data_IF_332677935350
#
_entry.id   IF_332677935350
#
_cell.length_a   1.000
_cell.length_b   1.000
_cell.length_c   1.000
_cell.angle_alpha   90.00
_cell.angle_beta   90.00
_cell.angle_gamma   90.00
#
_symmetry.space_group_name_H-M   'P 1'
#
loop_
_entity.id
_entity.type
_entity.pdbx_description
1 polymer ?
#
# COMPACT_ATOMS: atom_id res chain seq x y z
N UNK A 1 19.00 13.65 -13.11
CA UNK A 1 17.46 12.95 -13.49
C UNK A 1 16.94 14.61 -13.43
N UNK A 2 16.73 14.64 -15.21
CA UNK A 2 16.02 15.75 -15.68
C UNK A 2 14.40 15.73 -15.73
N UNK A 3 14.00 16.30 -14.83
CA UNK A 3 12.07 16.84 -15.36
C UNK A 3 12.02 17.18 -16.50
N UNK A 4 10.98 16.36 -16.87
CA UNK A 4 10.59 16.88 -18.77
C UNK A 4 9.08 15.67 -18.78
N UNK A 5 8.83 16.41 -19.70
CA UNK A 5 7.56 16.18 -20.05
C UNK A 5 7.44 14.90 -20.61
N UNK A 6 6.27 14.18 -20.74
CA UNK A 6 6.20 12.69 -20.90
C UNK A 6 4.99 13.01 -21.58
N UNK A 7 4.63 11.83 -22.36
CA UNK A 7 3.69 12.31 -23.31
C UNK A 7 3.12 10.26 -23.31
N UNK A 8 2.24 9.98 -22.80
CA UNK A 8 1.06 8.35 -22.22
C UNK A 8 -0.34 8.49 -23.57
N UNK A 9 -0.09 7.46 -24.08
CA UNK A 9 -1.06 6.92 -24.78
C UNK A 9 -1.61 5.18 -24.35
N UNK A 10 -2.69 4.63 -24.57
CA UNK A 10 -2.80 3.30 -24.38
C UNK A 10 -3.50 2.64 -25.58
N UNK A 11 -3.44 1.29 -26.04
CA UNK A 11 -4.01 0.90 -27.21
C UNK A 11 -4.43 0.01 -26.26
N UNK A 12 -5.79 -1.00 -26.74
CA UNK A 12 -6.09 -2.03 -26.34
C UNK A 12 -7.31 -1.16 -25.24
N UNK A 13 -8.09 -2.98 -24.13
CA UNK A 13 -9.08 -2.82 -23.53
C UNK A 13 -8.73 -2.48 -22.76
N UNK A 14 -8.40 -0.59 -22.57
CA UNK A 14 -8.43 0.25 -21.03
C UNK A 14 -7.94 1.41 -21.45
N UNK A 15 -8.46 2.28 -20.31
CA UNK A 15 -7.83 3.45 -20.36
C UNK A 15 -7.24 4.02 -19.41
N UNK A 16 -6.46 5.59 -19.81
CA UNK A 16 -5.56 6.57 -18.95
C UNK A 16 -6.66 6.99 -17.98
N UNK A 17 -7.24 6.88 -16.48
CA UNK A 17 -7.49 7.61 -15.73
C UNK A 17 -6.94 8.45 -14.96
N UNK A 18 -5.76 8.89 -14.80
CA UNK A 18 -5.22 9.45 -14.31
C UNK A 18 -3.38 9.25 -14.50
N UNK A 19 -3.07 10.53 -14.32
CA UNK A 19 -1.18 10.74 -14.44
C UNK A 19 -0.92 11.65 -13.75
N UNK A 20 0.50 11.61 -13.21
CA UNK A 20 0.72 12.88 -12.28
C UNK A 20 2.69 12.53 -12.09
N UNK A 21 2.85 13.08 -11.24
CA UNK A 21 4.39 12.88 -10.31
C UNK A 21 3.99 12.95 -8.70
N UNK A 22 5.29 12.56 -7.85
CA UNK A 22 5.43 13.51 -6.83
C UNK A 22 5.84 14.66 -6.27
N UNK A 23 5.77 15.60 -7.14
CA UNK A 23 5.96 17.13 -6.62
C UNK A 23 4.95 17.75 -5.65
N UNK A 24 5.40 18.17 -4.88
CA UNK A 24 4.31 18.22 -3.91
C UNK A 24 3.51 19.64 -4.28
N UNK A 25 4.69 20.42 -5.45
CA UNK A 25 3.97 22.25 -5.74
C UNK A 25 3.52 21.51 -7.39
N UNK A 26 3.44 20.70 -7.88
CA UNK A 26 3.26 20.62 -8.90
C UNK A 26 1.45 21.13 -9.15
N UNK A 27 0.69 21.82 -9.99
CA UNK A 27 -0.51 22.02 -9.51
C UNK A 27 -1.36 21.21 -11.42
N UNK A 28 -0.71 20.91 -12.14
CA UNK A 28 -0.90 19.87 -13.29
C UNK A 28 -2.07 18.98 -13.12
N UNK A 29 -3.19 19.16 -13.59
CA UNK A 29 -4.81 18.01 -13.75
C UNK A 29 -3.94 16.94 -13.55
N UNK A 30 -4.23 15.93 -12.84
CA UNK A 30 -4.33 14.31 -13.03
C UNK A 30 -4.90 13.35 -13.67
N UNK A 31 -5.39 14.65 -14.80
CA UNK A 31 -6.20 14.09 -16.16
C UNK A 31 -5.47 14.24 -17.24
N UNK A 32 -4.46 15.17 -17.01
CA UNK A 32 -3.41 15.33 -17.95
C UNK A 32 -2.81 13.99 -19.10
N UNK A 33 -2.96 13.48 -20.36
CA UNK A 33 -1.92 12.58 -21.23
C UNK A 33 -0.60 12.71 -21.11
N UNK A 34 0.23 14.22 -20.55
CA UNK A 34 1.17 14.78 -20.63
C UNK A 34 1.90 15.09 -19.46
N UNK A 35 2.10 14.31 -19.00
CA UNK A 35 2.57 15.10 -17.01
C UNK A 35 4.28 15.15 -17.45
N UNK A 36 5.15 15.51 -16.45
CA UNK A 36 5.86 16.08 -15.97
C UNK A 36 6.59 14.90 -15.34
N UNK A 37 7.58 14.57 -15.36
CA UNK A 37 8.40 13.69 -14.38
C UNK A 37 8.56 14.67 -13.65
N UNK A 38 8.82 14.07 -11.97
CA UNK A 38 9.83 14.96 -11.00
C UNK A 38 10.91 13.76 -10.54
N UNK A 39 12.14 14.25 -10.58
CA UNK A 39 12.98 13.22 -10.31
C UNK A 39 13.38 12.38 -11.48
N UNK A 40 13.12 12.21 -12.06
CA UNK A 40 12.95 11.29 -13.05
C UNK A 40 11.56 10.07 -13.40
N UNK A 41 10.62 10.60 -12.33
CA UNK A 41 9.47 9.41 -11.94
C UNK A 41 8.39 10.35 -12.82
N UNK A 42 7.50 9.20 -13.10
CA UNK A 42 6.18 9.94 -13.59
C UNK A 42 4.98 8.41 -12.97
N UNK A 43 4.19 8.88 -12.88
CA UNK A 43 2.81 7.65 -12.48
C UNK A 43 1.97 8.15 -13.59
N UNK A 44 1.25 6.96 -13.78
CA UNK A 44 -0.08 6.34 -14.64
C UNK A 44 -0.73 5.26 -14.00
N UNK A 45 -2.17 6.01 -14.19
CA UNK A 45 -3.10 5.04 -13.33
C UNK A 45 -4.14 4.17 -14.63
N UNK A 46 -3.91 3.36 -14.91
CA UNK A 46 -4.38 2.73 -15.84
C UNK A 46 -5.93 1.62 -15.42
N UNK A 47 -6.78 1.69 -16.54
CA UNK A 47 -8.38 0.87 -15.73
C UNK A 47 -8.65 0.24 -16.78
N UNK A 48 -9.03 -1.31 -16.58
CA UNK A 48 -9.78 -1.82 -17.76
C UNK A 48 -11.34 -1.68 -18.21
N UNK A 49 -11.12 -1.72 -19.21
CA UNK A 49 -12.65 -1.37 -19.77
C UNK A 49 -14.10 -2.18 -19.65
N UNK A 50 -13.41 -3.21 -18.72
CA UNK A 50 -14.28 -4.74 -18.44
C UNK A 50 -14.12 -6.04 -19.64
N UNK A 51 -13.40 -5.79 -20.57
CA UNK A 51 -13.57 -6.87 -21.47
C UNK A 51 -12.01 -7.78 -20.50
N UNK A 52 -11.78 -9.19 -21.12
CA UNK A 52 -10.73 -9.50 -20.77
C UNK A 52 -10.11 -9.13 -22.60
N UNK A 53 -8.85 -8.79 -22.13
CA UNK A 53 -7.49 -8.60 -23.15
C UNK A 53 -6.63 -7.91 -22.99
N UNK A 54 -5.74 -6.94 -23.81
CA UNK A 54 -4.23 -6.35 -23.25
C UNK A 54 -4.69 -5.41 -23.31
N UNK A 55 -3.63 -4.62 -22.62
CA UNK A 55 -3.81 -2.67 -22.32
C UNK A 55 -2.06 -2.51 -22.77
N UNK A 56 -1.64 -1.79 -23.64
CA UNK A 56 -0.76 -1.62 -24.08
C UNK A 56 -0.28 0.03 -23.47
N UNK A 57 0.28 0.32 -22.94
CA UNK A 57 0.80 1.27 -22.24
C UNK A 57 1.94 2.34 -23.28
N UNK A 58 1.75 2.94 -23.67
CA UNK A 58 3.04 3.65 -24.49
C UNK A 58 3.45 5.17 -23.84
N UNK A 59 4.92 5.67 -24.02
CA UNK A 59 4.85 6.43 -22.97
C UNK A 59 6.61 7.14 -24.06
N UNK A 60 6.44 8.05 -24.70
CA UNK A 60 7.53 9.17 -25.03
C UNK A 60 7.95 10.40 -24.68
N UNK A 61 9.06 10.53 -24.68
CA UNK A 61 9.26 12.22 -24.37
C UNK A 61 10.57 12.55 -25.78
N UNK A 62 10.14 13.81 -25.61
CA UNK A 62 11.48 14.90 -26.65
C UNK A 62 12.31 14.01 -26.16
N UNK A 63 13.78 13.49 -27.55
CA UNK A 63 15.12 13.19 -27.64
C UNK A 63 15.16 12.11 -27.04
N UNK A 64 14.21 11.15 -26.58
CA UNK A 64 14.38 9.87 -25.97
C UNK A 64 13.88 9.15 -26.54
N UNK A 65 13.96 7.73 -26.60
CA UNK A 65 13.27 6.51 -27.13
C UNK A 65 12.18 6.38 -26.43
N UNK A 66 11.11 6.08 -26.97
CA UNK A 66 9.38 5.79 -26.66
C UNK A 66 9.95 4.09 -25.98
N UNK A 67 8.99 3.67 -24.91
CA UNK A 67 9.04 2.74 -24.35
C UNK A 67 7.02 2.61 -23.96
N UNK A 68 7.32 0.53 -24.29
CA UNK A 68 6.05 0.63 -23.81
C UNK A 68 5.69 -1.11 -23.05
N UNK A 69 4.56 -1.19 -22.45
CA UNK A 69 4.52 -1.81 -21.36
C UNK A 69 3.20 -2.65 -21.82
N UNK A 70 3.04 -4.05 -21.80
CA UNK A 70 1.55 -4.87 -22.13
C UNK A 70 1.69 -5.18 -20.73
N UNK A 71 -0.20 -5.23 -20.38
CA UNK A 71 -1.13 -5.60 -19.27
C UNK A 71 -1.40 -6.73 -19.98
N UNK A 72 -1.96 -7.61 -19.29
CA UNK A 72 -3.13 -8.95 -19.82
C UNK A 72 -4.17 -8.34 -18.53
N UNK A 73 -5.39 -8.54 -19.33
CA UNK A 73 -6.51 -8.40 -18.47
C UNK A 73 -7.38 -9.89 -18.27
N UNK A 74 -7.72 -10.32 -17.12
CA UNK A 74 -7.94 -11.56 -17.21
C UNK A 74 -9.49 -11.09 -16.43
N UNK A 75 -10.56 -12.40 -16.53
CA UNK A 75 -11.77 -12.48 -16.22
C UNK A 75 -11.75 -12.49 -14.83
N UNK A 76 -12.55 -11.99 -14.09
CA UNK A 76 -12.75 -11.79 -12.61
C UNK A 76 -12.86 -13.11 -11.86
N UNK A 77 -14.26 -14.00 -12.44
CA UNK A 77 -13.96 -15.35 -12.32
C UNK A 77 -12.69 -16.33 -12.72
N UNK A 78 -11.91 -16.26 -13.98
CA UNK A 78 -10.80 -16.87 -14.13
C UNK A 78 -9.58 -16.82 -13.47
N UNK A 79 -9.78 -15.38 -12.89
CA UNK A 79 -8.62 -14.93 -11.90
C UNK A 79 -8.76 -15.28 -10.37
N UNK A 80 -9.72 -15.80 -10.17
CA UNK A 80 -10.48 -16.33 -8.90
C UNK A 80 -10.31 -18.07 -8.72
N UNK A 81 -10.03 -18.50 -10.43
CA UNK A 81 -10.20 -19.94 -10.25
C UNK A 81 -7.94 -20.35 -10.32
N UNK A 82 -7.89 -19.52 -10.77
CA UNK A 82 -5.85 -19.48 -10.98
C UNK A 82 -5.17 -19.03 -9.62
N UNK A 83 -6.44 -18.38 -8.92
CA UNK A 83 -5.44 -17.43 -7.34
C UNK A 83 -5.90 -18.04 -6.34
N UNK A 84 -4.93 -18.60 -6.21
CA UNK A 84 -4.02 -18.50 -4.89
C UNK A 84 -3.63 -17.42 -3.69
N UNK A 85 -3.83 -16.31 -4.43
CA UNK A 85 -3.07 -14.77 -4.54
C UNK A 85 -4.07 -13.49 -4.72
N UNK A 86 -5.34 -14.09 -3.97
CA UNK A 86 -6.31 -12.84 -3.87
C UNK A 86 -6.15 -12.07 -2.91
N UNK A 87 -6.37 -10.87 -2.78
CA UNK A 87 -6.60 -10.20 -2.13
C UNK A 87 -8.65 -9.83 -1.83
N UNK A 88 -9.10 -9.74 -1.05
CA UNK A 88 -10.93 -9.76 -1.01
C UNK A 88 -10.87 -8.55 -0.21
N UNK A 89 -11.10 -7.70 -1.15
CA UNK A 89 -11.29 -6.28 0.02
C UNK A 89 -12.44 -6.41 0.77
N UNK A 90 -12.67 -6.23 1.67
CA UNK A 90 -13.50 -5.92 2.80
C UNK A 90 -13.36 -7.40 3.59
N UNK A 91 -12.60 -8.38 3.28
CA UNK A 91 -12.81 -9.14 4.56
C UNK A 91 -11.96 -9.29 5.50
N UNK A 92 -11.47 -9.81 6.55
CA UNK A 92 -10.86 -9.59 7.36
C UNK A 92 -9.73 -10.60 6.81
N UNK A 93 -8.47 -9.81 6.83
CA UNK A 93 -7.25 -10.62 6.09
C UNK A 93 -6.21 -11.19 7.61
N UNK A 94 -5.81 -12.61 7.24
CA UNK A 94 -5.78 -13.22 7.92
C UNK A 94 -4.23 -13.95 7.65
N UNK A 95 -3.19 -14.20 8.64
CA UNK A 95 -2.49 -14.84 8.42
C UNK A 95 -1.96 -16.39 7.72
N UNK A 96 -0.80 -16.80 7.70
CA UNK A 96 -0.69 -18.17 7.29
C UNK A 96 -1.27 -19.14 8.64
N UNK A 97 -1.21 -18.89 10.14
CA UNK A 97 -1.99 -19.83 10.67
C UNK A 97 -3.67 -18.92 10.89
N UNK A 98 -4.23 -18.10 10.10
CA UNK A 98 -5.52 -18.11 10.17
C UNK A 98 -5.77 -17.56 10.85
N UNK A 99 -5.37 -16.00 11.71
CA UNK A 99 -5.11 -15.15 12.57
C UNK A 99 -5.40 -14.05 12.08
N UNK A 100 -6.15 -12.95 12.12
CA UNK A 100 -6.39 -11.87 11.80
C UNK A 100 -4.89 -10.93 11.76
N UNK A 101 -4.81 -10.15 10.71
CA UNK A 101 -3.31 -9.11 10.81
C UNK A 101 -3.58 -8.33 11.60
N UNK A 102 -2.62 -8.01 12.30
CA UNK A 102 -2.54 -7.23 13.29
C UNK A 102 -1.29 -5.99 13.25
N UNK A 103 -1.54 -5.42 12.39
CA UNK A 103 -0.67 -4.39 11.78
C UNK A 103 -1.42 -2.81 10.95
N UNK A 104 -1.53 -2.16 12.03
CA UNK A 104 -2.35 -0.83 12.38
C UNK A 104 -1.45 0.07 11.63
N UNK A 105 -1.44 1.11 10.56
CA UNK A 105 -0.73 2.19 10.21
C UNK A 105 0.87 1.55 9.45
N UNK A 106 0.93 0.38 9.05
CA UNK A 106 2.40 -0.16 8.73
C UNK A 106 2.52 0.56 7.25
N UNK A 107 3.81 -0.13 7.26
CA UNK A 107 4.36 0.15 6.03
C UNK A 107 5.49 -1.53 5.48
N UNK A 108 5.33 -1.59 4.29
CA UNK A 108 5.97 -2.56 4.15
C UNK A 108 7.44 -2.40 3.24
N UNK A 109 8.61 -3.38 3.67
CA UNK A 109 9.36 -3.39 3.22
C UNK A 109 9.93 -4.38 2.47
N UNK A 110 10.83 -4.10 1.24
CA UNK A 110 11.17 -5.68 0.21
C UNK A 110 12.60 -5.22 0.14
N UNK A 111 13.04 -6.27 1.07
CA UNK A 111 14.64 -7.04 1.32
C UNK A 111 14.93 -8.10 0.85
N UNK A 112 15.72 -8.30 0.25
CA UNK A 112 16.23 -10.02 -0.67
C UNK A 112 15.53 -10.50 -0.68
N UNK A 113 14.29 -10.28 -1.75
CA UNK A 113 12.86 -11.25 -1.82
C UNK A 113 11.96 -11.56 -1.07
N UNK A 114 12.01 -10.66 0.02
CA UNK A 114 10.91 -11.07 1.31
C UNK A 114 10.16 -9.56 1.40
N UNK A 115 8.92 -9.52 1.44
CA UNK A 115 8.32 -8.19 1.62
C UNK A 115 8.10 -8.63 3.33
N UNK A 116 8.26 -7.25 3.88
CA UNK A 116 8.03 -7.70 5.23
C UNK A 116 7.13 -6.15 5.86
N UNK A 117 5.81 -6.45 6.41
CA UNK A 117 4.92 -5.44 6.58
C UNK A 117 5.31 -5.08 8.23
N UNK A 118 5.50 -3.74 8.67
CA UNK A 118 5.63 -3.39 10.36
C UNK A 118 4.41 -2.92 9.98
N UNK A 119 4.09 -2.96 11.62
CA UNK A 119 2.66 -1.98 11.74
C UNK A 119 2.38 -1.94 13.34
N UNK A 120 1.58 -1.47 14.01
CA UNK A 120 1.05 -1.42 15.33
C UNK A 120 0.54 -2.43 15.29
N UNK A 121 0.39 -3.28 16.73
CA UNK A 121 -0.41 -4.57 17.08
C UNK A 121 -1.19 -4.03 17.93
N UNK A 122 -2.62 -2.92 17.81
CA UNK A 122 -3.13 -2.94 18.86
C UNK A 122 -3.87 -4.22 19.69
N UNK A 123 -3.71 -3.96 21.14
CA UNK A 123 -4.67 -4.17 22.22
C UNK A 123 -6.25 -4.82 21.88
N UNK A 124 -6.30 -6.00 22.35
CA UNK A 124 -7.70 -6.48 22.22
C UNK A 124 -8.79 -5.83 22.60
N UNK A 125 -8.26 -4.54 23.91
CA UNK A 125 -9.68 -4.09 24.60
C UNK A 125 -9.50 -2.52 23.84
N UNK A 126 -10.32 -1.67 23.85
CA UNK A 126 -10.65 -0.40 24.07
C UNK A 126 -11.54 0.00 24.96
N UNK A 127 -10.46 1.02 25.12
CA UNK A 127 -10.89 1.77 26.42
C UNK A 127 -11.63 2.99 25.97
N UNK A 128 -11.78 3.85 26.78
CA UNK A 128 -12.28 5.58 26.93
C UNK A 128 -11.59 6.05 28.22
N UNK A 129 -11.26 7.15 27.78
CA UNK A 129 -10.60 8.24 28.83
C UNK A 129 -11.63 9.05 29.10
N UNK A 130 -11.70 9.07 30.60
CA UNK A 130 -13.28 10.07 30.94
C UNK A 130 -13.04 11.04 30.89
N UNK A 131 -11.64 11.79 30.68
CA UNK A 131 -11.53 13.57 30.52
C UNK A 131 -11.96 13.52 29.52
N UNK A 132 -12.13 12.85 28.30
CA UNK A 132 -12.06 13.35 26.83
C UNK A 132 -13.36 13.25 26.71
N UNK A 133 -14.00 13.83 26.03
CA UNK A 133 -15.59 14.12 25.58
C UNK A 133 -15.69 13.79 23.99
N UNK A 134 -14.64 13.77 22.72
CA UNK A 134 -14.69 13.75 21.55
C UNK A 134 -14.49 12.24 21.23
N UNK A 135 -15.06 11.97 19.90
CA UNK A 135 -14.23 10.73 18.96
C UNK A 135 -13.36 10.39 19.35
N UNK A 136 -11.94 11.32 19.70
CA UNK A 136 -10.28 10.70 20.09
C UNK A 136 -10.35 9.75 21.64
N UNK A 137 -11.35 10.26 22.33
CA UNK A 137 -11.32 9.50 23.53
C UNK A 137 -11.78 7.78 23.57
N UNK A 138 -11.83 7.27 22.73
CA UNK A 138 -11.56 5.63 22.34
C UNK A 138 -10.35 5.29 22.03
N UNK A 139 -9.58 4.53 22.75
CA UNK A 139 -8.23 4.16 22.50
C UNK A 139 -8.29 2.52 22.32
N UNK A 140 -7.48 1.93 21.61
CA UNK A 140 -7.10 0.57 21.62
C UNK A 140 -5.63 0.67 22.60
N UNK A 141 -5.50 -0.61 23.49
CA UNK A 141 -3.80 -0.22 24.11
C UNK A 141 -3.16 -0.78 22.99
N UNK A 142 -1.80 -0.05 23.30
CA UNK A 142 -0.71 -0.14 22.27
C UNK A 142 0.09 -1.52 22.81
N UNK A 143 -0.39 -2.85 21.83
CA UNK A 143 0.75 -4.14 22.29
C UNK A 143 1.92 -4.16 21.26
N UNK A 144 2.48 -3.27 20.63
CA UNK A 144 3.76 -3.03 20.13
C UNK A 144 3.91 -2.57 18.92
N UNK A 145 4.88 -3.51 18.22
CA UNK A 145 5.48 -2.81 16.78
C UNK A 145 5.25 -5.27 16.63
N UNK A 146 4.13 -5.16 15.53
CA UNK A 146 4.53 -6.54 14.43
C UNK A 146 5.13 -6.49 13.16
N UNK A 147 5.79 -7.40 12.77
CA UNK A 147 6.26 -8.07 11.58
C UNK A 147 5.53 -9.29 10.86
N UNK A 148 5.09 -8.89 9.97
CA UNK A 148 4.68 -9.86 9.03
C UNK A 148 5.48 -10.23 7.76
N UNK A 149 6.14 -11.30 7.72
CA UNK A 149 6.90 -11.46 6.06
C UNK A 149 5.90 -11.95 4.88
N UNK A 150 6.28 -11.90 3.37
CA UNK A 150 5.62 -12.38 2.35
C UNK A 150 6.60 -12.43 1.23
N UNK A 151 6.72 -13.75 0.46
CA UNK A 151 6.84 -13.90 -0.90
C UNK A 151 6.51 -13.12 -1.86
N UNK A 152 4.58 -12.93 -1.94
CA UNK A 152 3.67 -12.79 -2.86
C UNK A 152 2.87 -11.63 -2.34
N UNK A 153 2.96 -10.85 -1.23
CA UNK A 153 1.95 -10.05 -0.65
C UNK A 153 0.72 -10.31 -0.47
N UNK A 154 0.56 -11.21 -0.34
CA UNK A 154 -0.94 -12.23 -0.21
C UNK A 154 -0.85 -13.17 1.08
N UNK A 155 -0.28 -14.16 1.06
CA UNK A 155 0.37 -14.94 2.32
C UNK A 155 0.90 -14.34 3.59
N UNK A 156 0.95 -13.87 4.46
CA UNK A 156 2.02 -13.44 5.34
C UNK A 156 1.72 -13.99 6.70
N UNK A 157 2.88 -14.49 6.52
CA UNK A 157 3.54 -15.14 8.10
C UNK A 157 3.66 -14.02 8.92
N UNK A 158 3.27 -14.29 10.41
CA UNK A 158 3.36 -13.49 11.28
C UNK A 158 5.30 -14.00 12.15
N UNK A 159 5.96 -12.69 12.06
CA UNK A 159 7.47 -12.81 12.78
C UNK A 159 7.32 -12.96 13.93
N UNK A 160 5.95 -12.03 14.78
CA UNK A 160 6.44 -11.92 16.37
C UNK A 160 6.16 -10.07 16.07
N UNK A 161 6.25 -9.66 17.76
CA UNK A 161 6.35 -8.26 17.70
C UNK A 161 7.69 -7.74 17.91
N UNK A 162 8.15 -7.39 16.67
CA UNK A 162 9.95 -6.99 16.69
C UNK A 162 10.11 -5.80 17.65
N UNK A 163 9.14 -4.89 18.06
CA UNK A 163 9.15 -3.79 19.26
C UNK A 163 8.07 -4.39 20.33
N UNK A 164 8.46 -4.71 21.66
CA UNK A 164 6.67 -5.53 22.65
C UNK A 164 6.81 -4.19 22.98
N UNK A 165 5.82 -3.83 23.43
CA UNK A 165 5.50 -2.91 24.88
C UNK A 165 6.67 -3.13 26.57
N UNK A 166 6.84 -2.17 26.76
CA UNK A 166 6.99 -2.20 27.99
C UNK A 166 6.25 -1.86 29.50
N UNK A 167 5.51 -3.25 29.56
CA UNK A 167 4.31 -3.07 31.12
C UNK A 167 4.37 -2.50 32.40
N UNK A 168 5.88 -2.69 32.72
CA UNK A 168 6.18 -2.54 34.14
C UNK A 168 6.68 -1.07 34.34
N UNK A 169 6.67 -0.24 33.34
CA UNK A 169 7.18 1.30 33.02
C UNK A 169 6.23 1.70 32.65
N UNK A 170 5.31 2.40 33.08
CA UNK A 170 4.37 3.74 32.85
C UNK A 170 4.99 4.78 32.23
N UNK A 171 6.02 5.19 32.75
CA UNK A 171 7.20 6.58 31.99
C UNK A 171 7.32 6.25 30.24
N UNK A 172 7.56 4.83 29.86
CA UNK A 172 7.98 4.62 28.78
C UNK A 172 7.17 4.83 27.88
N UNK A 173 7.93 5.41 26.28
CA UNK A 173 6.91 5.39 25.31
C UNK A 173 6.25 4.34 24.79
N UNK A 174 6.66 3.01 25.12
CA UNK A 174 6.54 2.10 25.11
C UNK A 174 5.30 1.08 25.66
N UNK A 175 5.02 1.84 26.82
CA UNK A 175 3.70 1.68 28.17
C UNK A 175 2.73 1.31 26.95
N UNK A 176 1.56 0.33 27.16
CA UNK A 176 0.24 0.19 26.88
C UNK A 176 -0.08 1.02 26.55
N UNK A 177 -0.35 2.23 27.53
CA UNK A 177 -1.01 3.18 27.91
C UNK A 177 -0.65 4.11 26.88
N UNK A 178 0.16 4.41 26.25
CA UNK A 178 1.16 5.17 25.11
C UNK A 178 0.32 5.27 23.48
N UNK A 179 0.18 5.43 22.71
CA UNK A 179 -0.06 6.04 21.60
C UNK A 179 1.23 5.58 20.50
N UNK A 180 1.41 4.20 19.88
CA UNK A 180 2.55 3.73 18.75
C UNK A 180 1.60 3.89 17.85
N UNK A 181 1.98 5.32 17.11
CA UNK A 181 1.18 5.40 15.07
C UNK A 181 1.96 4.99 14.31
N UNK A 182 1.91 4.66 13.13
CA UNK A 182 2.52 4.45 11.92
C UNK A 182 4.33 4.20 11.86
N UNK A 183 4.39 3.10 12.71
CA UNK A 183 5.75 2.71 12.77
C UNK A 183 6.31 2.38 11.48
N UNK A 184 8.06 3.08 10.99
CA UNK A 184 8.00 3.13 9.47
C UNK A 184 9.81 2.66 10.33
N UNK A 185 10.23 1.66 9.33
CA UNK A 185 11.28 0.63 9.03
C UNK A 185 12.41 1.16 8.06
#
# INVERSE_FOLDING_TARGET
DADMKVTLSVVGNGIIRGSGNACPTDMESFRSLSPKTFKGKAMAILQPDGNVGEITLNVSAEGMKGASITIRTVDRMSAKQEGKDIVTPGSIWKDTDGNPINAHGGGILYHEGTYYWYGEFKGDSTYRLDWVKTWECWRAEAGGVACYSSKNLTDWKFEGKVLPTVDDDPTSDLHPSQVIERPKV
#
